data_IF_907463155729
#
_entry.id   IF_907463155729
#
_cell.length_a   1.000
_cell.length_b   1.000
_cell.length_c   1.000
_cell.angle_alpha   90.00
_cell.angle_beta   90.00
_cell.angle_gamma   90.00
#
_symmetry.space_group_name_H-M   'P 1'
#
loop_
_entity.id
_entity.type
_entity.pdbx_description
1 polymer ?
#
# COMPACT_ATOMS: atom_id res chain seq x y z
N UNK A 1 28.16 -14.61 9.18
CA UNK A 1 27.01 -14.01 8.80
C UNK A 1 26.55 -12.47 9.13
N UNK A 2 25.96 -11.70 8.64
CA UNK A 2 25.49 -9.84 8.93
C UNK A 2 25.43 -10.47 10.70
N UNK A 3 25.82 -8.76 11.30
CA UNK A 3 25.49 -8.89 13.04
C UNK A 3 23.96 -8.40 13.33
N UNK A 4 23.20 -7.66 11.97
CA UNK A 4 21.92 -7.22 11.51
C UNK A 4 21.53 -7.29 11.11
N UNK A 5 20.35 -7.89 9.91
CA UNK A 5 19.19 -7.42 9.02
C UNK A 5 18.29 -6.61 9.06
N UNK A 6 18.18 -5.79 8.18
CA UNK A 6 16.73 -4.69 8.29
C UNK A 6 16.38 -5.07 6.80
N UNK A 7 14.84 -5.14 7.15
CA UNK A 7 13.68 -5.40 5.98
C UNK A 7 12.89 -4.52 6.25
N UNK A 8 12.88 -4.12 4.60
CA UNK A 8 11.12 -3.17 4.40
C UNK A 8 10.13 -4.20 4.60
N UNK A 9 9.19 -3.58 4.98
CA UNK A 9 7.63 -4.42 5.26
C UNK A 9 6.91 -4.72 4.20
N UNK A 10 6.56 -3.40 3.83
CA UNK A 10 5.42 -2.79 3.11
C UNK A 10 5.91 -3.46 1.62
N UNK A 11 4.93 -5.04 0.82
CA UNK A 11 5.32 -5.40 -0.07
C UNK A 11 6.66 -6.27 -0.09
N UNK A 12 7.86 -5.91 0.92
CA UNK A 12 8.72 -6.95 0.86
C UNK A 12 8.41 -8.12 1.81
N UNK A 13 7.88 -7.60 2.88
CA UNK A 13 7.30 -8.62 4.04
C UNK A 13 5.83 -8.85 4.02
N UNK A 14 5.12 -7.85 3.79
CA UNK A 14 3.76 -8.36 3.57
C UNK A 14 3.16 -8.33 2.45
N UNK A 15 2.03 -9.10 1.95
CA UNK A 15 2.21 -9.25 0.64
C UNK A 15 0.83 -8.04 0.16
N UNK A 16 0.89 -7.20 -0.44
CA UNK A 16 -0.11 -6.12 -0.88
C UNK A 16 -1.22 -6.66 -1.82
N UNK A 17 -0.84 -7.71 -2.37
CA UNK A 17 -1.80 -8.15 -3.49
C UNK A 17 -3.37 -8.86 -2.72
N UNK A 18 -3.05 -9.04 -1.36
CA UNK A 18 -3.89 -8.87 -0.35
C UNK A 18 -5.56 -8.37 -0.43
N UNK A 19 -5.00 -6.86 -1.07
CA UNK A 19 -5.40 -5.58 -1.58
C UNK A 19 -6.52 -5.97 -2.40
N UNK A 20 -5.74 -7.03 -3.64
CA UNK A 20 -6.57 -7.06 -4.88
C UNK A 20 -8.78 -7.37 -5.16
N UNK A 21 -8.78 -7.63 -4.06
CA UNK A 21 -10.50 -7.94 -4.04
C UNK A 21 -10.93 -6.55 -3.75
N UNK A 22 -10.22 -5.89 -3.13
CA UNK A 22 -10.70 -4.61 -2.33
C UNK A 22 -10.83 -3.74 -3.54
N UNK A 23 -9.61 -3.62 -4.25
CA UNK A 23 -9.40 -2.54 -5.38
C UNK A 23 -10.14 -2.95 -6.72
N UNK A 24 -10.81 -4.79 -6.88
CA UNK A 24 -11.31 -5.14 -8.11
C UNK A 24 -12.96 -4.64 -7.46
N UNK A 25 -13.20 -4.75 -6.83
CA UNK A 25 -14.86 -4.23 -5.94
C UNK A 25 -14.55 -2.81 -6.41
N UNK A 26 -13.77 -2.19 -5.96
CA UNK A 26 -13.95 -0.37 -6.45
C UNK A 26 -14.00 0.46 -7.53
N UNK A 27 -12.83 -0.08 -8.29
CA UNK A 27 -12.23 0.00 -9.55
C UNK A 27 -12.72 -0.67 -10.92
N UNK A 28 -13.33 -1.65 -9.91
CA UNK A 28 -13.82 -2.84 -11.56
C UNK A 28 -11.91 -3.53 -12.27
N UNK A 29 -10.86 -3.16 -11.45
CA UNK A 29 -9.96 -3.31 -11.99
C UNK A 29 -8.58 -3.70 -10.44
N UNK A 30 -8.08 -4.74 -10.21
CA UNK A 30 -7.22 -5.26 -9.53
C UNK A 30 -5.89 -4.68 -9.30
N UNK A 31 -5.25 -3.81 -10.78
CA UNK A 31 -4.33 -3.71 -10.80
C UNK A 31 -4.43 -2.45 -10.54
N UNK A 32 -5.12 -1.62 -10.19
CA UNK A 32 -5.46 -0.08 -9.77
C UNK A 32 -4.07 -0.32 -8.47
N UNK A 33 -4.20 -1.15 -7.77
CA UNK A 33 -3.79 -0.88 -6.26
C UNK A 33 -2.31 -0.80 -7.01
N UNK A 34 -1.71 -1.30 -7.97
CA UNK A 34 -0.34 -0.85 -8.46
C UNK A 34 -0.47 1.06 -8.49
N UNK A 35 -1.20 1.04 -9.75
CA UNK A 35 -1.35 2.44 -9.55
C UNK A 35 -1.80 3.19 -8.56
N UNK A 36 -2.52 2.88 -7.82
CA UNK A 36 -2.25 3.93 -6.32
C UNK A 36 -1.04 3.68 -5.02
N UNK A 37 -0.49 2.57 -5.56
CA UNK A 37 0.77 2.04 -4.06
C UNK A 37 2.19 2.96 -4.84
N UNK A 38 1.86 2.78 -6.11
CA UNK A 38 2.38 3.75 -6.74
C UNK A 38 2.95 5.37 -6.61
N UNK A 39 1.49 5.79 -6.59
CA UNK A 39 1.10 7.37 -5.72
C UNK A 39 1.72 7.08 -4.85
N UNK A 40 1.22 6.05 -4.14
CA UNK A 40 1.99 6.67 -2.48
C UNK A 40 3.57 7.30 -2.23
N UNK A 41 3.93 6.20 -3.37
CA UNK A 41 6.06 6.23 -2.92
C UNK A 41 5.81 7.56 -3.28
N UNK A 42 5.62 7.81 -4.68
CA UNK A 42 6.00 9.34 -5.02
C UNK A 42 5.52 10.37 -4.28
N UNK A 43 4.18 10.32 -3.95
CA UNK A 43 3.60 11.31 -2.95
C UNK A 43 4.60 11.56 -1.93
N UNK A 44 5.29 10.31 -1.39
CA UNK A 44 5.77 10.53 -0.08
C UNK A 44 7.44 10.93 -0.64
N UNK A 45 7.94 10.48 -1.05
CA UNK A 45 8.80 11.37 -2.00
C UNK A 45 8.44 12.58 -2.08
N UNK A 46 7.80 13.39 -2.73
CA UNK A 46 7.75 15.04 -2.95
C UNK A 46 6.94 15.30 -1.44
N UNK A 47 6.31 14.53 -0.61
CA UNK A 47 5.83 15.85 0.84
C UNK A 47 7.59 15.67 1.56
N UNK A 48 8.75 14.70 1.15
CA UNK A 48 10.18 14.38 1.50
C UNK A 48 10.99 15.48 1.24
N UNK A 49 11.12 16.12 -0.15
CA UNK A 49 11.68 16.89 -0.55
C UNK A 49 11.75 17.90 -0.64
N UNK A 50 9.92 18.45 -0.32
CA UNK A 50 9.66 19.76 -0.06
C UNK A 50 9.22 20.04 1.48
N UNK A 51 9.95 18.97 2.06
CA UNK A 51 9.88 19.55 4.26
C UNK A 51 8.33 20.01 4.18
N UNK A 52 7.36 19.26 3.64
CA UNK A 52 5.83 18.86 3.92
C UNK A 52 5.17 17.64 4.18
N UNK A 53 5.97 17.30 5.54
CA UNK A 53 5.98 15.43 5.94
C UNK A 53 4.41 15.89 6.30
N UNK A 54 3.98 14.37 6.26
CA UNK A 54 2.45 13.74 6.21
C UNK A 54 2.81 12.46 6.79
N UNK A 55 1.88 11.73 7.59
CA UNK A 55 2.12 10.48 7.96
C UNK A 55 1.97 9.68 6.48
N UNK A 56 2.33 8.65 6.71
CA UNK A 56 2.36 7.38 5.71
C UNK A 56 1.14 7.12 5.23
N UNK A 57 -0.58 6.93 6.55
CA UNK A 57 -1.28 7.13 5.96
C UNK A 57 -2.54 7.59 5.63
N UNK A 58 -2.34 8.92 5.96
CA UNK A 58 -2.68 10.42 4.96
C UNK A 58 -2.18 10.07 3.74
N UNK A 59 -1.02 10.22 3.69
CA UNK A 59 -0.22 9.82 2.10
C UNK A 59 -0.86 8.77 1.37
N UNK A 60 -1.50 7.72 1.96
CA UNK A 60 -1.96 6.51 1.36
C UNK A 60 -3.81 7.00 0.78
N UNK A 61 -4.04 7.57 2.00
CA UNK A 61 -5.70 7.99 1.55
C UNK A 61 -5.72 8.90 0.57
N UNK A 62 -4.83 10.36 0.81
CA UNK A 62 -4.67 11.19 -0.78
C UNK A 62 -4.80 10.78 -1.58
N UNK A 63 -3.11 9.23 -1.60
CA UNK A 63 -3.54 9.13 -3.29
C UNK A 63 -4.34 8.09 -3.65
N UNK A 64 -4.90 7.35 -3.00
CA UNK A 64 -6.18 6.45 -3.06
C UNK A 64 -7.38 7.92 -3.95
N UNK A 65 -7.60 9.03 -3.49
CA UNK A 65 -8.82 9.86 -4.15
C UNK A 65 -7.59 10.14 -5.55
N UNK A 66 -6.63 10.90 -5.89
CA UNK A 66 -5.94 10.95 -6.54
C UNK A 66 -6.04 9.90 -7.90
N UNK A 67 -5.92 8.82 -7.50
CA UNK A 67 -6.37 7.25 -8.43
C UNK A 67 -7.60 7.46 -8.83
N UNK A 68 -8.49 7.84 -7.81
CA UNK A 68 -9.67 7.46 -8.75
C UNK A 68 -10.10 8.74 -9.37
N UNK A 69 -10.24 9.60 -9.12
CA UNK A 69 -9.83 10.88 -9.86
C UNK A 69 -9.20 10.64 -11.43
N UNK A 70 -8.10 10.02 -11.29
CA UNK A 70 -7.47 9.88 -12.45
C UNK A 70 -7.99 8.71 -13.08
N UNK A 71 -8.47 7.61 -12.66
CA UNK A 71 -9.58 6.89 -13.25
C UNK A 71 -10.85 6.73 -13.64
N UNK A 72 -11.34 8.14 -13.42
CA UNK A 72 -12.53 8.31 -13.48
C UNK A 72 -13.44 7.39 -12.63
N UNK A 73 -13.19 7.27 -11.59
CA UNK A 73 -14.05 6.14 -10.61
C UNK A 73 -14.61 6.92 -9.02
N UNK A 74 -15.85 7.06 -9.22
CA UNK A 74 -16.59 7.40 -7.94
C UNK A 74 -16.58 6.74 -6.60
N UNK A 75 -15.56 6.77 -5.58
CA UNK A 75 -14.78 5.67 -4.76
C UNK A 75 -16.02 5.80 -3.60
N UNK A 76 -16.71 5.03 -3.21
CA UNK A 76 -17.37 5.49 -1.52
C UNK A 76 -17.00 5.00 -0.27
N UNK A 77 -17.14 6.26 0.84
CA UNK A 77 -15.80 6.06 1.98
C UNK A 77 -16.45 4.21 2.49
N UNK A 78 -16.97 3.76 1.98
CA UNK A 78 -17.30 2.04 2.30
C UNK A 78 -15.83 1.49 1.75
N UNK A 79 -16.31 2.14 0.43
CA UNK A 79 -14.70 1.27 -0.47
C UNK A 79 -13.27 1.78 0.40
N UNK A 80 -12.99 2.93 0.65
CA UNK A 80 -12.08 3.67 0.63
C UNK A 80 -11.43 3.30 2.24
N UNK A 81 -12.71 3.46 3.19
CA UNK A 81 -11.72 2.42 4.34
C UNK A 81 -11.68 1.08 4.06
N UNK A 82 -12.04 -0.34 3.55
CA UNK A 82 -12.02 -1.16 3.19
C UNK A 82 -10.27 -1.39 2.76
N UNK A 83 -10.00 -0.51 1.66
CA UNK A 83 -8.59 -0.09 1.24
C UNK A 83 -7.36 -0.18 2.34
N UNK A 84 -7.96 1.04 2.59
CA UNK A 84 -6.83 1.70 3.98
C UNK A 84 -6.82 0.78 4.86
N UNK A 85 -8.03 0.14 5.23
CA UNK A 85 -7.98 -1.00 6.57
C UNK A 85 -7.43 -2.12 6.19
N UNK A 86 -7.28 -2.61 5.59
CA UNK A 86 -6.72 -3.70 4.93
C UNK A 86 -4.96 -3.93 4.46
N UNK A 87 -4.72 -2.36 4.76
CA UNK A 87 -2.89 -2.26 5.26
C UNK A 87 -2.77 -2.60 6.13
N UNK A 88 -3.60 -2.44 6.96
CA UNK A 88 -2.93 -3.32 8.74
C UNK A 88 -3.00 -4.72 9.15
N UNK A 89 -3.69 -5.44 7.61
CA UNK A 89 -4.09 -6.49 8.38
C UNK A 89 -3.37 -7.52 6.90
N UNK A 90 -2.17 -6.94 6.07
CA UNK A 90 -1.78 -7.96 5.15
C UNK A 90 -1.20 -9.07 5.83
N UNK A 91 -1.26 -10.22 5.00
CA UNK A 91 -0.43 -11.42 5.65
C UNK A 91 0.82 -11.20 5.28
N UNK A 92 1.82 -12.18 5.81
CA UNK A 92 3.03 -12.59 4.85
C UNK A 92 3.34 -12.58 3.69
N UNK A 93 4.18 -12.60 3.08
CA UNK A 93 4.31 -14.23 1.93
C UNK A 93 4.58 -15.22 2.65
N UNK A 94 4.14 -16.24 1.87
CA UNK A 94 4.61 -17.90 2.47
C UNK A 94 5.83 -18.04 3.25
N UNK A 95 6.44 -17.63 2.15
CA UNK A 95 7.82 -18.07 2.55
C UNK A 95 8.73 -16.97 4.09
N UNK A 96 8.67 -15.92 4.19
CA UNK A 96 8.81 -15.12 5.56
C UNK A 96 8.64 -15.47 6.98
N UNK A 97 7.79 -16.83 7.47
CA UNK A 97 8.01 -17.01 8.81
C UNK A 97 9.53 -17.99 8.58
N UNK A 98 9.41 -18.97 7.77
CA UNK A 98 10.52 -20.00 7.70
C UNK A 98 11.72 -19.15 7.31
N UNK A 99 12.57 -18.57 6.49
CA UNK A 99 13.13 -17.66 6.12
C UNK A 99 13.48 -17.17 7.39
N UNK A 100 12.81 -16.17 8.20
CA UNK A 100 13.30 -15.59 9.25
C UNK A 100 13.56 -16.67 10.12
N UNK A 101 13.35 -17.44 10.84
CA UNK A 101 13.78 -18.56 11.39
C UNK A 101 14.90 -19.21 11.18
N UNK A 102 15.36 -18.76 9.83
CA UNK A 102 16.83 -19.24 9.67
C UNK A 102 17.73 -18.18 9.74
N UNK A 103 17.66 -17.44 9.88
CA UNK A 103 18.45 -16.01 10.08
C UNK A 103 19.64 -15.95 11.60
#
# INVERSE_FOLDING_TARGET
MPRVCVFDVNETLLDLSALDPHFERAFGDASARKTWFLQVLQSALVTTVTDAYSEFGAVGDAALEMTAERLNVDLSEEDRQKILGGMRELPPHPEVPESLDRL
#
